data_IF_147962973314
#
_entry.id   IF_147962973314
#
_cell.length_a   1.000
_cell.length_b   1.000
_cell.length_c   1.000
_cell.angle_alpha   90.00
_cell.angle_beta   90.00
_cell.angle_gamma   90.00
#
_symmetry.space_group_name_H-M   'P 1'
#
loop_
_entity.id
_entity.type
_entity.pdbx_description
1 polymer ?
#
# COMPACT_ATOMS: atom_id res chain seq x y z
N UNK A 1 20.90 17.85 -7.09
CA UNK A 1 21.05 17.64 -5.89
C UNK A 1 19.41 17.36 -5.04
N UNK A 2 19.68 16.12 -4.60
CA UNK A 2 18.71 15.63 -3.69
C UNK A 2 18.42 16.40 -2.43
N UNK A 3 17.50 17.44 -2.63
CA UNK A 3 17.17 18.01 -1.11
C UNK A 3 17.11 16.74 -0.25
N UNK A 4 18.02 17.36 0.74
CA UNK A 4 18.69 16.83 1.91
C UNK A 4 17.60 16.87 3.49
N UNK A 5 16.62 17.27 3.28
CA UNK A 5 15.61 17.22 4.27
C UNK A 5 14.92 16.44 4.53
N UNK A 6 14.71 16.06 5.98
CA UNK A 6 13.81 15.26 6.72
C UNK A 6 12.46 14.55 5.97
N UNK A 7 12.29 13.65 5.28
CA UNK A 7 11.17 12.82 4.73
C UNK A 7 9.85 12.75 5.71
N UNK A 8 8.65 12.78 5.16
CA UNK A 8 7.85 11.87 6.15
C UNK A 8 7.90 10.68 6.15
N UNK A 9 8.49 9.76 5.86
CA UNK A 9 9.18 8.53 6.66
C UNK A 9 9.79 8.83 7.87
N UNK A 10 10.68 9.56 7.47
CA UNK A 10 11.95 9.50 8.75
C UNK A 10 11.12 10.16 9.77
N UNK A 11 10.01 10.98 9.53
CA UNK A 11 9.61 11.84 10.58
C UNK A 11 8.46 10.75 11.40
N UNK A 12 7.96 9.95 10.88
CA UNK A 12 7.21 9.06 10.81
C UNK A 12 7.60 7.89 12.17
N UNK A 13 8.49 7.48 11.75
CA UNK A 13 9.43 6.42 12.70
C UNK A 13 10.15 7.21 13.93
N UNK A 14 10.64 8.28 13.62
CA UNK A 14 11.03 9.02 14.99
C UNK A 14 9.96 9.07 15.68
N UNK A 15 8.78 9.49 15.31
CA UNK A 15 7.37 9.95 16.18
C UNK A 15 7.41 8.43 16.85
N UNK A 16 6.99 6.94 16.00
CA UNK A 16 6.91 5.81 16.69
C UNK A 16 7.62 5.65 17.48
N UNK A 17 9.28 6.09 17.59
CA UNK A 17 10.11 6.02 18.23
C UNK A 17 9.90 6.64 19.55
N UNK A 18 9.51 8.03 19.74
CA UNK A 18 9.57 8.37 20.87
C UNK A 18 8.13 7.62 21.48
N UNK A 19 7.19 6.86 20.75
CA UNK A 19 5.59 6.90 21.10
C UNK A 19 6.33 5.13 22.41
N UNK A 20 7.52 4.60 21.43
CA UNK A 20 8.26 3.30 21.90
C UNK A 20 8.89 3.28 23.07
N UNK A 21 9.04 4.55 23.26
CA UNK A 21 10.10 4.87 24.14
C UNK A 21 9.39 5.53 25.88
N UNK A 22 7.89 5.97 25.70
CA UNK A 22 7.05 6.17 27.03
C UNK A 22 6.05 5.69 26.85
N UNK A 23 6.05 3.88 25.94
CA UNK A 23 5.07 2.60 25.95
C UNK A 23 5.34 1.89 27.53
N UNK A 24 6.41 2.10 27.90
CA UNK A 24 7.10 1.31 28.89
C UNK A 24 6.32 1.20 30.16
N UNK A 25 5.83 2.74 30.59
CA UNK A 25 5.29 2.94 31.32
C UNK A 25 3.41 3.19 31.33
N UNK A 26 3.03 2.59 30.15
CA UNK A 26 1.59 2.70 29.82
C UNK A 26 1.07 1.19 30.33
N UNK A 27 -0.57 1.57 30.94
CA UNK A 27 -1.31 0.23 30.92
C UNK A 27 -2.86 0.73 30.67
N UNK A 28 -3.12 -0.54 30.25
CA UNK A 28 -4.31 -0.88 29.48
C UNK A 28 -4.91 -0.82 28.70
N UNK A 29 -5.73 0.48 28.31
CA UNK A 29 -6.15 0.96 27.34
C UNK A 29 -5.34 1.86 26.44
N UNK A 30 -4.21 2.82 27.42
CA UNK A 30 -2.89 3.67 26.78
C UNK A 30 -2.12 2.76 25.68
N UNK A 31 -1.92 2.23 26.84
CA UNK A 31 -1.04 0.97 26.36
C UNK A 31 -1.10 0.47 24.46
N UNK A 32 -2.51 -0.19 24.71
CA UNK A 32 -3.10 -0.24 23.44
C UNK A 32 -2.90 0.29 22.59
N UNK A 33 -3.22 1.71 22.65
CA UNK A 33 -3.55 2.96 21.55
C UNK A 33 -1.72 3.15 21.16
N UNK A 34 -1.16 2.97 21.80
CA UNK A 34 0.45 3.20 21.47
C UNK A 34 0.75 1.93 20.49
N UNK A 35 0.33 0.99 21.11
CA UNK A 35 0.59 0.25 19.22
C UNK A 35 0.10 0.44 18.60
N UNK A 36 -1.28 0.83 18.90
CA UNK A 36 -2.13 1.34 17.59
C UNK A 36 -1.49 2.15 16.77
N UNK A 37 -0.69 3.63 17.48
CA UNK A 37 0.09 4.67 17.08
C UNK A 37 0.81 4.45 16.23
N UNK A 38 1.67 3.31 17.05
CA UNK A 38 2.92 2.89 16.23
C UNK A 38 2.43 1.86 14.73
N UNK A 39 1.51 1.32 14.86
CA UNK A 39 1.46 0.70 13.77
C UNK A 39 1.02 1.39 12.19
N UNK A 40 0.04 2.58 13.06
CA UNK A 40 -0.43 3.44 11.89
C UNK A 40 0.87 4.11 11.37
N UNK A 41 1.40 4.86 12.29
CA UNK A 41 3.01 5.28 11.84
C UNK A 41 3.85 4.37 11.17
N UNK A 42 3.86 3.18 11.04
CA UNK A 42 4.72 2.19 10.39
C UNK A 42 4.03 2.00 9.20
N UNK A 43 2.51 2.09 8.48
CA UNK A 43 1.54 1.95 7.98
C UNK A 43 2.10 3.30 6.52
N UNK A 44 2.23 4.67 7.69
CA UNK A 44 2.63 6.38 6.56
C UNK A 44 4.16 5.81 6.21
N UNK A 45 5.29 5.65 6.91
CA UNK A 45 6.38 4.95 6.72
C UNK A 45 6.55 4.24 5.46
N UNK A 46 5.57 3.03 5.36
CA UNK A 46 5.86 2.67 4.26
C UNK A 46 5.30 2.75 2.60
N UNK A 47 4.31 3.76 3.20
CA UNK A 47 3.33 4.45 1.99
C UNK A 47 4.29 5.79 1.31
N UNK A 48 5.01 6.15 2.20
CA UNK A 48 6.06 7.24 1.83
C UNK A 48 7.59 6.79 1.31
N UNK A 49 7.71 5.58 1.49
CA UNK A 49 8.99 4.94 1.50
C UNK A 49 8.57 4.25 -0.21
N UNK A 50 7.49 3.24 -0.18
CA UNK A 50 7.02 2.46 -1.70
C UNK A 50 6.21 2.68 -2.63
N UNK A 51 5.33 3.93 -2.28
CA UNK A 51 4.65 4.78 -3.04
C UNK A 51 3.92 3.99 -4.36
N UNK A 52 2.86 2.94 -3.66
CA UNK A 52 2.71 1.70 -4.34
C UNK A 52 1.57 2.31 -5.77
N UNK A 53 0.75 3.32 -5.12
CA UNK A 53 -0.35 4.30 -5.93
C UNK A 53 0.09 4.33 -7.53
N UNK A 54 0.83 5.72 -7.57
CA UNK A 54 1.01 5.81 -9.27
C UNK A 54 1.30 4.59 -10.06
N UNK A 55 2.18 3.42 -9.86
CA UNK A 55 2.08 2.47 -10.85
C UNK A 55 0.40 1.88 -11.25
N UNK A 56 -0.17 1.93 -10.38
CA UNK A 56 -1.36 0.86 -10.56
C UNK A 56 -2.24 2.49 -11.29
N UNK A 57 -2.08 3.37 -10.71
CA UNK A 57 -3.29 4.65 -11.28
C UNK A 57 -2.65 4.81 -12.28
N UNK A 58 -1.57 4.87 -12.94
CA UNK A 58 -1.19 4.82 -14.10
C UNK A 58 -1.60 3.88 -15.75
N UNK A 59 -0.90 2.63 -14.83
CA UNK A 59 -2.17 1.58 -15.59
C UNK A 59 -3.35 1.50 -15.63
N UNK A 60 -4.49 1.95 -14.76
CA UNK A 60 -6.03 2.33 -15.28
C UNK A 60 -5.89 3.44 -16.18
N UNK A 61 -5.49 4.44 -15.77
CA UNK A 61 -5.55 5.67 -16.86
C UNK A 61 -5.51 5.21 -18.31
N UNK A 62 -3.75 4.75 -18.45
CA UNK A 62 -3.41 3.66 -19.73
C UNK A 62 -5.19 2.88 -20.49
N UNK A 63 -5.35 2.04 -19.64
CA UNK A 63 -6.31 1.08 -20.46
C UNK A 63 -7.51 1.72 -20.43
N UNK A 64 -8.42 2.79 -19.60
CA UNK A 64 -9.49 3.13 -19.63
C UNK A 64 -9.39 4.60 -20.66
N UNK A 65 -8.05 5.16 -20.90
CA UNK A 65 -8.11 6.70 -21.57
C UNK A 65 -8.75 7.92 -20.56
N UNK A 66 -8.95 7.73 -19.21
CA UNK A 66 -9.48 8.09 -18.31
C UNK A 66 -8.44 8.76 -17.33
N UNK A 67 -8.94 10.03 -16.63
CA UNK A 67 -8.11 10.52 -15.42
C UNK A 67 -7.88 9.91 -14.67
N UNK A 68 -7.18 9.72 -13.79
CA UNK A 68 -5.99 8.59 -12.52
C UNK A 68 -7.48 8.67 -11.76
N UNK A 69 -8.42 9.57 -11.05
CA UNK A 69 -9.07 9.61 -9.54
C UNK A 69 -10.15 9.19 -10.32
N UNK A 70 -11.00 8.95 -11.76
CA UNK A 70 -11.83 7.55 -11.92
C UNK A 70 -11.44 6.44 -12.69
N UNK A 71 -10.12 6.09 -13.31
CA UNK A 71 -9.67 5.24 -14.02
C UNK A 71 -9.74 3.93 -13.63
N UNK A 72 -9.76 3.58 -12.42
CA UNK A 72 -9.72 2.45 -11.41
C UNK A 72 -11.33 2.25 -11.24
N UNK A 73 -12.11 3.19 -11.50
CA UNK A 73 -13.72 2.76 -11.65
C UNK A 73 -14.44 2.80 -12.55
N UNK A 74 -13.62 3.14 -13.80
CA UNK A 74 -14.26 3.33 -15.24
C UNK A 74 -13.71 1.64 -15.38
N UNK A 75 -12.18 0.88 -15.37
CA UNK A 75 -11.77 -0.10 -15.51
C UNK A 75 -12.87 -0.94 -15.05
N UNK A 76 -13.48 -0.76 -13.59
CA UNK A 76 -14.22 -2.20 -12.79
C UNK A 76 -15.39 -2.27 -13.87
N UNK A 77 -15.83 -1.52 -14.02
CA UNK A 77 -16.99 -0.87 -15.00
C UNK A 77 -17.19 -1.80 -16.45
N UNK A 78 -16.02 -1.46 -17.20
CA UNK A 78 -15.37 -2.09 -18.12
C UNK A 78 -15.43 -4.01 -17.89
N UNK A 79 -14.73 -4.43 -17.24
CA UNK A 79 -14.82 -5.90 -16.65
C UNK A 79 -16.03 -6.38 -16.31
N UNK A 80 -17.28 -5.22 -15.52
CA UNK A 80 -18.48 -5.74 -15.29
C UNK A 80 -19.31 -6.41 -16.83
N UNK A 81 -19.00 -4.84 -17.58
CA UNK A 81 -19.72 -5.08 -18.85
C UNK A 81 -19.28 -6.14 -19.87
N UNK A 82 -18.18 -7.14 -19.31
CA UNK A 82 -17.84 -8.18 -20.23
C UNK A 82 -16.82 -7.53 -21.43
N UNK A 83 -16.30 -5.94 -21.44
CA UNK A 83 -15.54 -5.59 -22.06
C UNK A 83 -14.27 -5.49 -22.04
N UNK A 84 -13.62 -6.29 -20.51
CA UNK A 84 -12.30 -6.70 -20.62
C UNK A 84 -12.38 -8.11 -19.94
N UNK A 85 -12.20 -8.81 -21.09
CA UNK A 85 -12.00 -10.35 -21.30
C UNK A 85 -11.23 -10.72 -20.04
N UNK A 86 -11.38 -11.34 -19.20
CA UNK A 86 -10.92 -11.44 -18.00
C UNK A 86 -9.77 -13.06 -18.48
N UNK A 87 -9.14 -13.20 -19.33
CA UNK A 87 -8.18 -14.25 -19.53
C UNK A 87 -7.08 -14.06 -19.85
N UNK A 88 -6.37 -12.62 -20.45
CA UNK A 88 -5.09 -12.38 -20.70
C UNK A 88 -3.79 -12.62 -19.06
N UNK A 89 -3.29 -13.72 -19.00
CA UNK A 89 -2.35 -14.47 -18.00
C UNK A 89 -1.64 -12.47 -17.22
N UNK A 90 -1.01 -11.94 -18.41
CA UNK A 90 -0.17 -10.84 -18.58
C UNK A 90 -1.19 -9.75 -17.33
N UNK A 91 -2.57 -9.35 -17.28
CA UNK A 91 -3.20 -9.00 -16.98
C UNK A 91 -3.40 -9.11 -15.29
N UNK A 92 -3.49 -10.42 -14.75
CA UNK A 92 -3.77 -10.88 -14.08
C UNK A 92 -2.80 -11.38 -13.21
N UNK A 93 -1.64 -10.92 -14.01
CA UNK A 93 -0.78 -11.13 -13.20
C UNK A 93 -0.03 -9.64 -12.79
N UNK A 94 -0.10 -8.41 -13.19
CA UNK A 94 0.41 -7.11 -13.68
C UNK A 94 -0.91 -6.95 -11.79
N UNK A 95 -2.32 -7.43 -12.02
CA UNK A 95 -3.40 -6.80 -10.89
C UNK A 95 -2.61 -7.60 -9.99
N UNK A 96 -1.99 -8.37 -9.37
CA UNK A 96 -1.58 -9.21 -8.47
C UNK A 96 -0.44 -8.69 -7.82
N UNK A 97 0.36 -8.21 -8.69
CA UNK A 97 1.38 -7.17 -8.34
C UNK A 97 1.04 -6.28 -7.67
N UNK A 98 0.10 -5.30 -8.48
CA UNK A 98 -0.52 -4.01 -7.51
C UNK A 98 -1.05 -4.66 -6.22
N UNK A 99 -2.17 -5.28 -5.82
CA UNK A 99 -2.45 -5.99 -4.56
C UNK A 99 -1.29 -6.26 -3.55
N UNK A 100 -0.25 -6.90 -4.11
CA UNK A 100 0.91 -7.44 -3.37
C UNK A 100 1.44 -6.54 -2.81
N UNK A 101 1.75 -5.43 -3.37
CA UNK A 101 2.40 -3.76 -2.97
C UNK A 101 1.90 -3.08 -2.33
N UNK A 102 0.36 -2.97 -2.49
CA UNK A 102 -0.62 -2.58 -1.25
C UNK A 102 -0.38 -2.90 -0.08
N UNK A 103 -0.39 -4.45 0.05
CA UNK A 103 -0.64 -5.53 1.03
C UNK A 103 1.02 -5.48 1.43
N UNK A 104 2.04 -5.01 0.90
CA UNK A 104 3.41 -4.49 1.46
C UNK A 104 3.11 -3.28 2.20
N UNK A 105 2.76 -2.67 2.08
CA UNK A 105 2.30 -1.54 2.68
C UNK A 105 1.62 -1.53 4.35
N UNK A 106 -0.16 -1.97 3.95
CA UNK A 106 -1.04 -2.21 4.71
C UNK A 106 0.13 -3.21 6.34
N UNK A 107 -0.23 -4.47 5.52
CA UNK A 107 0.63 -5.75 6.54
C UNK A 107 1.65 -6.77 6.27
N UNK A 108 3.19 -6.53 5.91
CA UNK A 108 3.74 -6.94 5.41
C UNK A 108 3.78 -8.37 5.95
N UNK A 109 3.72 -8.40 7.06
CA UNK A 109 3.54 -10.09 7.67
C UNK A 109 2.11 -10.66 7.29
N UNK A 110 1.15 -10.39 6.56
CA UNK A 110 -0.07 -10.55 5.73
C UNK A 110 0.40 -12.22 5.49
N UNK A 111 -0.27 -13.18 5.89
CA UNK A 111 0.42 -14.76 5.84
C UNK A 111 0.03 -15.14 4.45
N UNK A 112 -0.68 -14.42 3.40
CA UNK A 112 -1.31 -14.83 1.83
C UNK A 112 0.10 -13.78 1.38
N UNK A 113 0.98 -12.61 1.50
CA UNK A 113 1.39 -11.96 1.10
C UNK A 113 2.26 -12.92 0.79
N UNK A 114 3.45 -13.36 0.99
CA UNK A 114 4.55 -14.56 0.94
C UNK A 114 3.74 -15.55 -0.07
N UNK A 115 2.64 -16.20 0.07
CA UNK A 115 1.77 -16.97 -1.00
C UNK A 115 1.79 -16.07 -2.25
N UNK A 116 1.47 -14.82 -2.33
CA UNK A 116 0.95 -14.33 -3.56
C UNK A 116 2.23 -14.00 -4.41
N UNK A 117 3.26 -13.47 -3.48
CA UNK A 117 4.57 -13.36 -4.01
C UNK A 117 5.34 -14.61 -4.50
N UNK A 118 4.57 -16.09 -4.15
CA UNK A 118 5.22 -17.15 -4.69
C UNK A 118 4.46 -17.61 -6.25
N UNK A 119 3.80 -16.79 -6.49
CA UNK A 119 2.35 -17.72 -8.01
C UNK A 119 3.68 -17.22 -9.02
N UNK A 120 3.53 -18.49 -9.25
CA UNK A 120 4.27 -18.38 -11.09
C UNK A 120 3.50 -17.52 -11.86
N UNK A 121 4.35 -16.31 -12.79
CA UNK A 121 4.11 -15.25 -13.44
C UNK A 121 3.37 -15.76 -14.94
#
# INVERSE_FOLDING_TARGET
MMNGGIGIADLAEAVAGFIEEVSGGLDGRQAFHARVACNALAIIAREARQDPLPDETAFYARETGEIAAEACRAYCAAIRRGEVVAVDPGMLAQMSDFVAARLAVDNPKFSTLARLRALPR
#
